data_IF_492619457944
#
_entry.id   IF_492619457944
#
_cell.length_a   1.000
_cell.length_b   1.000
_cell.length_c   1.000
_cell.angle_alpha   90.00
_cell.angle_beta   90.00
_cell.angle_gamma   90.00
#
_symmetry.space_group_name_H-M   'P 1'
#
loop_
_entity.id
_entity.type
_entity.pdbx_description
1 polymer ?
#
# COMPACT_ATOMS: atom_id res chain seq x y z
N UNK A 1 -25.56 -5.50 16.51
CA UNK A 1 -24.52 -4.85 16.39
C UNK A 1 -23.51 -4.91 16.21
N UNK A 2 -22.45 -5.73 16.18
CA UNK A 2 -21.23 -5.46 16.69
C UNK A 2 -20.17 -3.94 17.04
N UNK A 3 -19.37 -3.30 17.81
CA UNK A 3 -18.78 -2.04 17.61
C UNK A 3 -18.20 -1.79 16.92
N UNK A 4 -18.23 -0.46 15.84
CA UNK A 4 -17.38 -0.23 15.03
C UNK A 4 -16.12 -0.42 15.01
N UNK A 5 -14.80 -0.70 14.07
CA UNK A 5 -13.84 -1.21 13.96
C UNK A 5 -12.54 0.26 14.09
N UNK A 6 -13.21 0.93 15.40
CA UNK A 6 -12.21 2.36 15.66
C UNK A 6 -11.26 2.21 15.44
N UNK A 7 -10.22 1.25 16.46
CA UNK A 7 -8.62 0.89 16.59
C UNK A 7 -8.53 0.46 15.14
N UNK A 8 -8.93 0.29 14.35
CA UNK A 8 -8.55 0.42 12.59
C UNK A 8 -8.29 1.35 11.91
N UNK A 9 -9.54 2.14 12.45
CA UNK A 9 -9.78 3.45 11.25
C UNK A 9 -8.64 4.22 12.07
N UNK A 10 -8.37 4.55 13.14
CA UNK A 10 -7.69 5.57 13.97
C UNK A 10 -6.29 5.13 13.31
N UNK A 11 -5.92 3.87 13.67
CA UNK A 11 -4.53 3.73 12.53
C UNK A 11 -4.60 3.83 11.58
N UNK A 12 -5.21 3.65 10.47
CA UNK A 12 -5.46 4.29 8.95
C UNK A 12 -5.37 6.11 8.82
N UNK A 13 -6.03 7.01 9.72
CA UNK A 13 -6.07 8.14 9.89
C UNK A 13 -4.59 8.90 10.51
N UNK A 14 -4.21 8.04 11.08
CA UNK A 14 -2.76 8.50 11.86
C UNK A 14 -1.80 8.27 10.37
N UNK A 15 -1.54 7.14 9.66
CA UNK A 15 -0.66 6.92 9.01
C UNK A 15 -1.05 7.86 7.46
N UNK A 16 -2.01 7.59 7.33
CA UNK A 16 -2.44 9.00 6.31
C UNK A 16 -2.13 10.83 6.49
N UNK A 17 -2.27 11.19 7.83
CA UNK A 17 -2.10 12.45 8.31
C UNK A 17 -0.53 12.25 8.26
N UNK A 18 0.35 11.31 8.67
CA UNK A 18 1.93 11.53 8.43
C UNK A 18 2.19 11.86 6.72
N UNK A 19 1.62 10.76 5.86
CA UNK A 19 1.87 10.63 4.64
C UNK A 19 1.23 12.08 4.32
N UNK A 20 0.46 12.69 4.38
CA UNK A 20 -0.28 13.80 3.82
C UNK A 20 0.78 14.74 4.27
N UNK A 21 0.75 15.30 5.70
CA UNK A 21 2.21 15.84 5.90
C UNK A 21 3.83 15.98 5.29
N UNK A 22 4.08 14.77 5.23
CA UNK A 22 4.89 14.14 3.70
C UNK A 22 4.57 15.36 2.81
N UNK A 23 3.61 14.80 2.01
CA UNK A 23 3.32 15.43 0.79
C UNK A 23 3.08 16.89 0.44
N UNK A 24 2.73 17.56 1.78
CA UNK A 24 2.61 19.10 2.06
C UNK A 24 4.30 19.51 2.00
N UNK A 25 4.80 19.12 2.85
CA UNK A 25 6.18 19.08 2.85
C UNK A 25 7.19 18.89 1.64
N UNK A 26 6.76 18.40 0.49
CA UNK A 26 7.34 18.42 -0.74
C UNK A 26 7.85 17.16 -0.89
N UNK A 27 7.85 16.17 0.01
CA UNK A 27 8.58 14.77 0.12
C UNK A 27 7.88 13.97 -0.94
N UNK A 28 6.85 13.91 -1.07
CA UNK A 28 6.60 12.83 -2.53
C UNK A 28 7.23 13.61 -3.89
N UNK A 29 7.16 14.93 -4.04
CA UNK A 29 7.77 15.89 -5.21
C UNK A 29 9.25 14.76 -5.01
N UNK A 30 10.06 15.23 -3.91
CA UNK A 30 11.13 14.95 -3.86
C UNK A 30 11.69 12.81 -4.20
N UNK A 31 10.58 12.51 -3.90
CA UNK A 31 10.43 10.91 -4.09
C UNK A 31 10.39 11.24 -5.77
N UNK A 32 9.47 11.89 -6.29
CA UNK A 32 9.27 11.72 -7.90
C UNK A 32 10.45 12.03 -8.43
N UNK A 33 11.43 13.23 -8.33
CA UNK A 33 12.41 13.37 -8.62
C UNK A 33 13.53 12.20 -8.40
N UNK A 34 13.68 11.76 -7.52
CA UNK A 34 14.74 10.70 -7.49
C UNK A 34 14.07 9.16 -7.99
N UNK A 35 13.01 9.15 -8.59
CA UNK A 35 12.63 8.10 -9.51
C UNK A 35 13.42 8.23 -10.38
N UNK A 36 12.81 9.72 -11.19
CA UNK A 36 13.12 10.37 -12.48
C UNK A 36 14.59 9.95 -13.04
N UNK A 37 15.33 11.05 -12.09
CA UNK A 37 16.85 10.44 -12.16
C UNK A 37 17.20 8.75 -11.98
N UNK A 38 16.58 8.07 -11.55
CA UNK A 38 16.74 6.27 -11.35
C UNK A 38 16.40 5.87 -13.07
N UNK A 39 15.12 6.49 -13.40
CA UNK A 39 14.64 5.94 -14.81
C UNK A 39 15.38 6.43 -15.85
N UNK A 40 16.03 7.60 -15.94
CA UNK A 40 16.38 8.11 -16.74
C UNK A 40 18.02 7.87 -17.23
N UNK A 41 18.23 7.04 -15.86
CA UNK A 41 19.50 6.96 -15.96
C UNK A 41 19.66 5.61 -16.48
N UNK A 42 18.64 4.77 -16.72
CA UNK A 42 19.21 3.53 -17.30
C UNK A 42 17.11 3.32 -18.21
N UNK A 43 17.26 4.39 -18.71
CA UNK A 43 16.04 3.83 -20.15
C UNK A 43 15.60 2.84 -20.59
N UNK A 44 16.61 1.99 -21.16
CA UNK A 44 16.57 0.78 -21.74
C UNK A 44 15.65 -0.02 -20.59
N UNK A 45 15.66 -0.08 -19.72
CA UNK A 45 15.64 -0.86 -18.41
C UNK A 45 13.93 -0.77 -17.93
N UNK A 46 13.39 0.83 -18.34
CA UNK A 46 12.29 1.14 -18.05
C UNK A 46 11.35 0.06 -17.53
N UNK A 47 10.64 -0.74 -18.39
CA UNK A 47 9.75 -2.04 -18.15
C UNK A 47 10.18 -2.71 -16.76
N UNK A 48 11.40 -2.89 -16.04
CA UNK A 48 11.72 -3.65 -15.01
C UNK A 48 11.97 -2.80 -14.23
N UNK A 49 12.62 -1.72 -14.44
CA UNK A 49 13.13 -0.06 -13.55
C UNK A 49 11.18 0.46 -12.60
N UNK A 50 10.44 0.88 -13.40
CA UNK A 50 9.35 1.42 -13.05
C UNK A 50 8.50 0.81 -11.91
N UNK A 51 8.07 -0.72 -12.08
CA UNK A 51 7.33 -1.38 -11.48
C UNK A 51 8.36 -1.50 -10.05
N UNK A 52 9.78 -1.80 -9.67
CA UNK A 52 10.29 -2.05 -8.58
C UNK A 52 10.04 -0.33 -8.15
N UNK A 53 10.25 0.99 -9.13
CA UNK A 53 9.97 2.05 -8.60
C UNK A 53 8.59 2.84 -7.20
N UNK A 54 7.60 2.15 -8.06
CA UNK A 54 6.33 2.28 -7.93
C UNK A 54 6.17 1.37 -6.95
N UNK A 55 6.59 -0.02 -6.72
CA UNK A 55 7.18 -0.77 -5.66
C UNK A 55 6.96 -0.50 -4.24
N UNK A 56 8.43 0.01 -4.45
CA UNK A 56 9.06 1.09 -3.45
C UNK A 56 8.73 2.08 -2.72
N UNK A 57 7.90 2.93 -3.72
CA UNK A 57 7.17 4.02 -2.98
C UNK A 57 6.04 3.61 -2.12
N UNK A 58 5.11 2.67 -3.06
CA UNK A 58 4.17 2.37 -2.29
C UNK A 58 3.94 1.66 -0.99
N UNK A 59 5.14 0.72 -0.70
CA UNK A 59 5.70 0.27 0.40
C UNK A 59 6.29 0.93 0.91
N UNK A 60 6.90 1.73 1.15
CA UNK A 60 6.95 2.74 2.27
C UNK A 60 6.08 3.95 2.57
N UNK A 61 5.12 4.12 1.70
CA UNK A 61 3.94 5.36 1.51
C UNK A 61 2.73 5.17 2.24
N UNK A 62 2.63 3.23 2.27
CA UNK A 62 1.32 2.48 2.36
C UNK A 62 0.18 3.01 2.03
N UNK A 63 0.56 3.58 0.89
CA UNK A 63 -0.87 3.77 -0.58
C UNK A 63 -0.27 3.36 -1.85
N UNK A 64 -1.48 2.75 -2.69
CA UNK A 64 -1.25 3.55 -3.93
C UNK A 64 -1.10 4.23 -4.54
N UNK A 65 -1.63 5.34 -4.37
CA UNK A 65 -2.06 6.77 -4.37
C UNK A 65 -0.66 7.88 -4.59
N UNK A 66 0.38 7.42 -4.28
CA UNK A 66 1.81 7.65 -4.65
C UNK A 66 2.04 7.45 -5.92
N UNK A 67 2.05 6.31 -6.62
CA UNK A 67 2.05 5.53 -8.04
C UNK A 67 2.08 6.58 -8.99
N UNK A 68 0.84 7.18 -8.88
CA UNK A 68 0.19 8.44 -9.73
C UNK A 68 1.21 9.58 -9.99
N UNK A 69 1.84 9.89 -9.45
CA UNK A 69 2.89 10.45 -9.70
C UNK A 69 4.05 10.53 -10.01
N UNK A 70 4.06 9.17 -10.50
CA UNK A 70 5.53 9.01 -10.97
C UNK A 70 5.30 8.06 -12.22
N UNK A 71 3.59 7.70 -12.44
CA UNK A 71 3.17 7.52 -13.97
C UNK A 71 3.73 8.29 -15.09
N UNK A 72 3.40 9.50 -15.22
CA UNK A 72 3.44 10.49 -16.05
C UNK A 72 5.00 10.55 -16.59
N UNK A 73 6.42 10.30 -15.90
CA UNK A 73 7.98 10.08 -15.55
C UNK A 73 7.81 8.87 -16.41
N UNK A 74 7.21 7.56 -15.92
CA UNK A 74 7.49 6.30 -16.69
C UNK A 74 6.99 6.61 -18.33
N UNK A 75 5.77 7.40 -18.40
CA UNK A 75 5.43 7.48 -19.73
C UNK A 75 5.94 8.07 -20.61
N UNK A 76 7.05 9.59 -20.46
CA UNK A 76 7.84 10.05 -20.88
C UNK A 76 9.18 9.41 -21.42
N UNK A 77 9.65 9.12 -20.37
CA UNK A 77 10.90 8.15 -20.12
C UNK A 77 10.83 6.69 -21.53
N UNK A 78 9.43 6.01 -21.09
CA UNK A 78 9.12 5.29 -21.79
C UNK A 78 9.20 5.64 -24.03
N UNK A 79 8.33 6.68 -23.57
CA UNK A 79 8.22 7.37 -24.96
C UNK A 79 9.65 7.73 -25.23
N UNK A 80 10.26 8.25 -25.10
CA UNK A 80 11.84 9.00 -25.33
C UNK A 80 12.79 7.61 -25.91
N UNK A 81 12.34 6.63 -25.39
CA UNK A 81 13.36 5.50 -25.58
C UNK A 81 12.42 4.44 -26.39
N UNK A 82 11.63 5.23 -27.10
CA UNK A 82 10.49 4.59 -27.88
C UNK A 82 10.17 2.91 -27.22
N UNK A 83 10.36 2.64 -25.98
CA UNK A 83 9.61 1.70 -25.53
C UNK A 83 8.06 1.62 -25.59
N UNK A 84 7.35 0.46 -25.93
CA UNK A 84 5.86 0.99 -25.56
C UNK A 84 5.35 1.77 -24.01
N UNK A 85 4.56 2.59 -24.28
CA UNK A 85 4.40 3.25 -22.77
C UNK A 85 3.17 2.21 -21.82
N UNK A 86 2.61 1.28 -22.34
CA UNK A 86 1.63 0.71 -22.05
C UNK A 86 2.51 -0.64 -20.91
N UNK A 87 3.99 -1.21 -21.60
CA UNK A 87 4.74 -2.18 -21.31
C UNK A 87 4.97 -1.70 -20.02
N UNK A 88 5.95 -0.62 -19.44
CA UNK A 88 6.16 0.28 -18.16
C UNK A 88 4.74 0.54 -17.15
N UNK A 89 3.96 1.04 -17.56
CA UNK A 89 3.13 1.75 -17.14
C UNK A 89 1.66 0.19 -16.52
N UNK A 90 1.59 -0.23 -17.06
CA UNK A 90 0.82 -1.63 -16.61
C UNK A 90 1.67 -2.35 -15.58
N UNK A 91 2.76 -2.86 -15.60
CA UNK A 91 3.49 -3.37 -14.73
C UNK A 91 3.71 -2.78 -13.22
N UNK A 92 3.95 -1.18 -13.22
CA UNK A 92 4.16 -0.27 -12.32
C UNK A 92 2.59 -0.15 -11.80
N UNK A 93 1.28 0.13 -12.01
CA UNK A 93 0.12 -0.11 -11.57
C UNK A 93 -0.03 -1.62 -10.73
N UNK A 94 0.50 -2.97 -11.33
CA UNK A 94 0.07 -3.46 -10.57
C UNK A 94 1.49 -4.05 -9.41
N UNK A 95 2.21 -3.38 -9.79
CA UNK A 95 3.49 -3.30 -9.17
C UNK A 95 3.05 -2.50 -7.64
N UNK A 96 2.53 -1.11 -7.54
CA UNK A 96 1.71 -0.42 -6.64
C UNK A 96 0.78 -0.88 -5.75
N UNK A 97 -0.28 -1.98 -6.40
CA UNK A 97 -1.17 -2.93 -5.79
C UNK A 97 -0.38 -3.65 -5.11
N UNK A 98 0.30 -4.44 -5.99
CA UNK A 98 1.24 -5.62 -4.78
C UNK A 98 2.07 -5.21 -3.92
N UNK A 99 2.31 -3.92 -3.51
CA UNK A 99 3.19 -3.34 -2.63
C UNK A 99 2.18 -3.05 -1.64
N UNK A 100 1.06 -2.79 -1.58
CA UNK A 100 0.03 -2.58 -0.54
C UNK A 100 0.36 -3.67 0.83
N UNK A 101 -0.03 -4.66 -0.15
CA UNK A 101 -0.09 -6.07 0.33
C UNK A 101 1.21 -6.20 1.71
N UNK A 102 2.48 -6.08 0.93
CA UNK A 102 3.22 -6.41 1.61
C UNK A 102 4.28 -5.16 2.70
N UNK A 103 2.92 -3.46 2.27
CA UNK A 103 3.59 -2.53 3.06
C UNK A 103 3.23 -2.71 5.10
N UNK A 104 4.68 -2.65 5.35
CA UNK A 104 3.83 -2.53 7.21
C UNK A 104 2.74 -1.72 7.62
N UNK A 105 2.71 -0.50 6.92
CA UNK A 105 1.92 0.69 7.69
C UNK A 105 0.31 0.54 6.72
N UNK A 106 0.57 0.03 5.46
CA UNK A 106 -0.65 -0.61 4.91
C UNK A 106 -2.19 -0.56 5.65
N UNK A 107 -3.30 0.16 5.22
CA UNK A 107 -4.76 -0.45 5.97
C UNK A 107 -4.77 -2.08 5.76
N UNK A 108 -4.48 -2.83 4.71
CA UNK A 108 -4.60 -4.24 4.16
C UNK A 108 -3.51 -4.99 5.55
N UNK A 109 -2.17 -4.28 5.81
CA UNK A 109 -1.66 -5.67 6.66
C UNK A 109 -1.40 -4.80 8.02
N UNK A 110 -1.80 -3.89 8.41
CA UNK A 110 -2.47 -3.22 9.92
C UNK A 110 -3.86 -4.02 9.71
N UNK A 111 -4.72 -4.25 9.17
CA UNK A 111 -6.12 -4.77 9.68
C UNK A 111 -6.02 -6.26 9.66
N UNK A 112 -4.75 -6.88 8.84
CA UNK A 112 -4.73 -8.23 9.43
C UNK A 112 -4.18 -8.94 10.31
N UNK A 113 -3.19 -7.81 10.54
CA UNK A 113 -2.47 -7.60 12.01
C UNK A 113 -3.10 -8.01 13.33
N UNK A 114 -3.99 -6.81 13.20
CA UNK A 114 -4.99 -6.87 13.93
C UNK A 114 -6.64 -8.05 14.61
N UNK A 115 -6.45 -8.57 13.20
CA UNK A 115 -7.62 -9.74 12.81
C UNK A 115 -6.22 -10.92 13.71
N UNK A 116 -5.02 -11.35 13.22
CA UNK A 116 -4.65 -12.34 14.02
C UNK A 116 -4.14 -11.73 15.70
N UNK A 117 -4.13 -11.17 16.39
CA UNK A 117 -4.04 -10.71 17.52
C UNK A 117 -4.85 -11.93 18.36
N UNK A 118 -3.91 -12.47 18.95
CA UNK A 118 -4.01 -13.50 20.09
C UNK A 118 -3.20 -14.82 19.37
N UNK A 119 -2.70 -14.98 17.98
CA UNK A 119 -2.18 -15.89 17.38
C UNK A 119 -0.79 -16.47 17.24
N UNK A 120 0.22 -15.57 18.36
CA UNK A 120 1.14 -15.56 18.32
C UNK A 120 2.16 -14.67 16.90
N UNK A 121 1.42 -14.15 15.84
CA UNK A 121 2.10 -13.90 14.62
C UNK A 121 2.27 -12.33 14.54
N UNK A 122 3.91 -12.37 14.41
CA UNK A 122 3.99 -11.37 14.63
C UNK A 122 3.92 -10.37 13.09
N UNK A 123 4.39 -8.50 13.14
CA UNK A 123 4.44 -8.22 11.62
C UNK A 123 5.53 -8.36 10.85
N UNK A 124 6.80 -9.03 11.46
CA UNK A 124 7.60 -9.88 10.66
C UNK A 124 7.42 -11.18 9.94
N UNK A 125 6.32 -12.01 10.77
CA UNK A 125 5.61 -13.05 10.13
C UNK A 125 4.79 -12.48 8.66
N UNK A 126 4.05 -11.76 8.75
CA UNK A 126 3.26 -11.32 7.68
C UNK A 126 4.01 -10.85 6.28
N UNK A 127 5.43 -10.23 6.70
CA UNK A 127 6.10 -9.29 5.85
C UNK A 127 6.64 -10.41 5.36
N UNK A 128 7.58 -11.39 6.25
CA UNK A 128 8.27 -12.20 5.13
C UNK A 128 7.67 -13.32 4.23
N UNK A 129 6.59 -13.35 4.45
CA UNK A 129 5.58 -14.14 3.23
C UNK A 129 5.25 -12.71 2.00
N UNK A 130 4.71 -11.96 2.57
CA UNK A 130 4.27 -11.08 1.50
C UNK A 130 5.25 -10.28 0.68
N UNK A 131 6.92 -9.74 1.38
CA UNK A 131 7.35 -9.26 0.61
C UNK A 131 8.27 -9.85 -0.65
N UNK A 132 8.37 -11.13 -0.07
CA UNK A 132 9.01 -12.06 -1.66
C UNK A 132 8.12 -12.41 -2.26
N UNK A 133 6.49 -12.79 -1.72
CA UNK A 133 5.55 -13.58 -2.95
C UNK A 133 5.32 -12.16 -4.03
N UNK A 134 4.93 -10.58 -3.56
CA UNK A 134 4.39 -10.07 -4.03
C UNK A 134 5.83 -9.29 -5.38
N UNK A 135 7.17 -9.56 -4.21
CA UNK A 135 8.17 -8.91 -5.36
C UNK A 135 8.44 -9.84 -6.49
N UNK A 136 8.36 -11.43 -6.38
CA UNK A 136 8.47 -12.54 -7.38
C UNK A 136 7.49 -12.14 -8.74
N UNK A 137 6.15 -11.86 -8.13
CA UNK A 137 5.44 -11.66 -8.76
C UNK A 137 5.09 -10.66 -9.93
N UNK A 138 5.52 -9.71 -9.21
CA UNK A 138 5.89 -7.93 -10.17
C UNK A 138 6.94 -8.16 -10.88
N UNK A 139 8.18 -8.82 -10.64
CA UNK A 139 9.26 -9.39 -11.58
C UNK A 139 8.55 -9.95 -12.48
N UNK A 140 8.63 -10.85 -12.20
CA UNK A 140 7.62 -12.73 -13.53
C UNK A 140 6.77 -11.48 -14.31
N UNK A 141 5.63 -10.29 -13.67
CA UNK A 141 5.18 -9.58 -14.76
C UNK A 141 5.64 -8.68 -14.99
N UNK A 142 7.03 -8.14 -14.65
CA UNK A 142 7.51 -7.45 -15.61
C UNK A 142 8.56 -7.67 -16.60
N UNK A 143 8.81 -8.77 -16.42
CA UNK A 143 9.60 -9.51 -17.71
C UNK A 143 8.62 -10.00 -18.89
N UNK A 144 7.05 -10.63 -18.63
CA UNK A 144 6.38 -10.67 -19.18
C UNK A 144 5.72 -9.56 -20.08
N UNK A 145 5.78 -8.35 -19.25
CA UNK A 145 4.70 -7.06 -19.76
C UNK A 145 6.51 -7.02 -21.03
N UNK A 146 7.62 -6.95 -21.14
CA UNK A 146 8.61 -6.67 -22.16
C UNK A 146 8.05 -7.27 -23.63
N UNK A 147 7.43 -8.52 -23.53
CA UNK A 147 7.14 -8.93 -25.11
C UNK A 147 5.68 -8.45 -25.48
N UNK A 148 4.91 -7.77 -24.41
CA UNK A 148 3.67 -7.09 -25.08
C UNK A 148 3.50 -5.94 -25.69
N UNK A 149 2.74 -6.30 -27.00
CA UNK A 149 2.55 -5.76 -28.12
C UNK A 149 3.40 -5.56 -29.20
N UNK A 150 2.82 -4.87 -30.36
CA UNK A 150 4.54 -4.78 -31.30
C UNK A 150 5.29 -3.83 -30.76
N UNK A 151 6.31 -3.92 -31.31
CA UNK A 151 7.30 -2.58 -30.74
C UNK A 151 6.69 -0.89 -31.87
N UNK A 152 6.71 0.12 -30.54
CA UNK A 152 6.32 1.40 -30.96
C UNK A 152 6.60 1.90 -32.18
N UNK A 153 7.74 1.79 -32.63
CA UNK A 153 8.00 2.29 -34.51
C UNK A 153 7.22 1.56 -35.51
N UNK A 154 6.79 0.03 -34.68
CA UNK A 154 6.18 -0.55 -35.88
C UNK A 154 4.80 -1.25 -35.48
N UNK A 155 4.26 -0.21 -34.94
CA UNK A 155 2.74 0.18 -34.46
C UNK A 155 2.08 1.35 -35.57
N UNK A 156 1.45 0.74 -36.19
CA UNK A 156 0.24 1.53 -37.34
C UNK A 156 -0.17 2.83 -37.19
N UNK A 157 -0.66 2.69 -36.04
CA UNK A 157 -1.99 3.68 -35.32
C UNK A 157 -0.72 4.64 -34.09
N UNK A 158 0.29 4.35 -33.74
CA UNK A 158 1.24 5.33 -33.25
C UNK A 158 1.94 6.22 -34.57
N UNK A 159 2.53 5.35 -35.29
CA UNK A 159 3.02 6.33 -36.29
C UNK A 159 1.95 7.29 -37.38
N UNK A 160 0.58 7.23 -37.19
CA UNK A 160 -0.25 7.77 -37.66
C UNK A 160 -0.77 9.00 -36.71
N UNK A 161 -0.50 8.65 -35.06
CA UNK A 161 -0.53 9.24 -34.30
C UNK A 161 0.59 10.90 -34.16
N UNK A 162 1.89 9.91 -34.42
CA UNK A 162 2.87 10.56 -34.50
C UNK A 162 2.68 11.50 -35.60
N UNK A 163 2.34 11.14 -37.01
CA UNK A 163 2.52 12.09 -38.14
C UNK A 163 1.49 12.88 -37.95
N UNK A 164 0.16 12.89 -37.21
CA UNK A 164 -1.02 13.59 -37.00
C UNK A 164 -0.57 14.51 -35.73
N UNK A 165 0.76 14.86 -35.16
CA UNK A 165 0.77 15.57 -34.62
C UNK A 165 0.10 15.52 -32.81
N UNK A 166 -0.65 14.41 -33.01
CA UNK A 166 -1.09 13.65 -31.58
C UNK A 166 -0.51 13.60 -30.02
N UNK A 167 0.71 12.88 -30.63
CA UNK A 167 1.52 12.73 -29.47
C UNK A 167 2.41 13.73 -29.01
N UNK A 168 2.24 13.93 -27.89
CA UNK A 168 2.82 15.22 -26.90
C UNK A 168 4.29 14.83 -26.69
N UNK A 169 5.22 14.94 -27.15
CA UNK A 169 6.44 14.93 -26.23
C UNK A 169 7.24 16.39 -25.68
N UNK A 170 6.63 16.42 -24.92
CA UNK A 170 6.63 17.46 -23.72
C UNK A 170 7.53 16.91 -22.86
N UNK A 171 8.47 17.30 -22.25
CA UNK A 171 8.74 16.92 -21.33
C UNK A 171 7.61 16.96 -19.97
N UNK A 172 7.08 16.63 -19.10
CA UNK A 172 6.70 16.65 -17.94
C UNK A 172 7.09 17.55 -17.08
N UNK A 173 6.99 18.80 -16.80
CA UNK A 173 7.33 19.74 -15.99
C UNK A 173 6.77 19.40 -14.32
N UNK A 174 7.88 18.63 -13.83
CA UNK A 174 7.85 18.54 -12.32
C UNK A 174 7.62 19.50 -11.41
N UNK A 175 6.41 19.30 -10.35
CA UNK A 175 6.89 20.45 -10.05
C UNK A 175 8.07 20.67 -8.99
N UNK A 176 8.53 22.01 -8.99
CA UNK A 176 10.03 22.14 -8.10
C UNK A 176 9.36 22.49 -7.03
N UNK A 177 10.29 21.33 -6.44
CA UNK A 177 10.41 20.88 -4.93
C UNK A 177 10.72 22.50 -4.05
N UNK A 178 10.06 23.25 -3.64
CA UNK A 178 10.63 24.84 -3.35
C UNK A 178 11.47 25.26 -2.31
N UNK A 179 11.61 23.58 -1.48
CA UNK A 179 12.56 23.52 -0.48
C UNK A 179 13.05 22.11 -0.01
N UNK A 180 14.09 21.68 -0.78
CA UNK A 180 14.82 20.38 -1.01
C UNK A 180 14.92 19.88 0.71
N UNK A 181 15.61 20.71 1.29
CA UNK A 181 15.93 20.13 2.71
C UNK A 181 14.57 19.60 3.53
N UNK A 182 13.18 20.41 3.36
CA UNK A 182 12.27 19.73 3.95
C UNK A 182 11.10 18.94 3.39
N UNK A 183 11.76 18.34 2.31
CA UNK A 183 11.17 17.71 1.54
C UNK A 183 11.97 16.51 1.88
N UNK A 184 12.95 16.48 1.95
CA UNK A 184 14.10 15.27 1.67
C UNK A 184 14.51 14.68 3.80
N UNK A 185 13.76 15.85 4.68
CA UNK A 185 13.72 15.73 6.03
C UNK A 185 12.49 15.25 5.96
N UNK A 186 11.43 15.19 5.00
CA UNK A 186 9.84 14.51 6.08
C UNK A 186 9.98 13.64 5.18
N UNK A 187 10.66 13.01 4.41
CA UNK A 187 10.60 11.41 4.03
C UNK A 187 11.37 10.76 4.63
N UNK A 188 12.58 11.62 5.52
CA UNK A 188 13.56 10.52 6.32
C UNK A 188 12.51 10.87 7.69
N UNK A 189 11.99 11.24 8.15
CA UNK A 189 11.31 11.33 9.37
C UNK A 189 9.83 9.93 8.87
N UNK A 190 9.15 10.17 8.07
CA UNK A 190 8.71 9.19 7.82
C UNK A 190 8.45 7.89 7.46
N UNK A 191 9.85 7.56 6.95
CA UNK A 191 10.42 6.11 6.92
C UNK A 191 11.06 6.00 7.99
N UNK A 192 11.52 6.50 8.74
CA UNK A 192 12.18 6.49 10.31
C UNK A 192 11.14 6.00 11.34
N UNK A 193 9.95 6.55 11.12
CA UNK A 193 8.73 6.41 12.23
C UNK A 193 8.39 4.73 11.16
N UNK A 194 8.04 4.53 9.67
CA UNK A 194 7.99 3.28 9.36
C UNK A 194 8.83 2.07 9.79
N UNK A 195 9.85 2.34 9.91
CA UNK A 195 11.30 1.84 10.73
C UNK A 195 11.04 1.03 11.83
N UNK A 196 10.30 2.22 12.87
CA UNK A 196 10.25 2.19 14.04
C UNK A 196 9.17 0.95 14.32
N UNK A 197 8.20 0.69 13.59
CA UNK A 197 6.95 0.40 13.85
C UNK A 197 7.55 -1.04 12.89
N UNK A 198 8.09 -1.42 11.99
CA UNK A 198 8.62 -2.46 12.18
C UNK A 198 9.91 -3.19 12.94
N UNK A 199 10.37 -2.53 13.66
CA UNK A 199 10.67 -3.03 14.68
C UNK A 199 9.96 -3.66 15.15
N UNK A 200 9.23 -2.42 16.62
CA UNK A 200 8.36 -2.95 17.52
C UNK A 200 7.63 -4.08 17.18
N UNK A 201 6.81 -3.91 15.75
CA UNK A 201 5.72 -5.05 15.12
C UNK A 201 6.67 -6.31 15.39
N UNK A 202 8.23 -6.35 14.88
CA UNK A 202 8.69 -7.70 14.79
C UNK A 202 9.09 -8.00 15.78
N UNK A 203 9.57 -7.21 16.98
CA UNK A 203 10.07 -7.46 18.10
C UNK A 203 9.68 -7.14 19.49
N UNK A 204 7.99 -7.96 19.77
CA UNK A 204 7.22 -7.79 21.11
C UNK A 204 8.10 -7.41 22.38
N UNK A 205 9.53 -7.81 22.84
CA UNK A 205 10.15 -7.49 23.76
C UNK A 205 10.38 -5.98 23.92
N UNK A 206 10.64 -5.56 22.83
CA UNK A 206 11.22 -3.91 22.90
C UNK A 206 10.14 -3.26 22.76
N UNK A 207 8.61 -3.77 23.08
CA UNK A 207 7.62 -2.59 22.65
C UNK A 207 7.75 -1.89 24.14
N UNK A 208 7.28 -0.66 23.66
CA UNK A 208 7.06 0.44 25.18
C UNK A 208 6.04 -0.20 26.80
N UNK A 209 6.77 -0.24 27.69
CA UNK A 209 5.91 -0.33 28.53
C UNK A 209 5.03 0.51 29.66
N UNK A 210 4.10 0.94 29.26
CA UNK A 210 3.29 1.34 30.37
C UNK A 210 1.60 1.20 31.14
N UNK A 211 2.17 1.38 32.41
CA UNK A 211 1.62 1.03 33.61
C UNK A 211 1.66 -0.40 33.85
N UNK A 212 3.07 -1.28 33.24
CA UNK A 212 3.19 -2.90 33.51
C UNK A 212 2.72 -3.18 32.91
N UNK A 213 2.13 -2.69 31.42
CA UNK A 213 1.32 -3.56 29.97
C UNK A 213 2.24 -2.61 28.82
N UNK A 214 2.69 -3.60 27.83
CA UNK A 214 3.36 -3.11 26.76
C UNK A 214 2.00 -2.96 26.12
N UNK A 215 2.52 -2.02 25.16
CA UNK A 215 1.47 -1.41 24.23
C UNK A 215 1.17 -2.31 23.21
N UNK A 216 0.01 -2.21 22.73
CA UNK A 216 -0.45 -2.82 21.23
C UNK A 216 -0.19 -2.32 20.11
N UNK A 217 0.12 -2.60 19.02
CA UNK A 217 0.58 -2.96 18.10
C UNK A 217 -0.59 -0.93 17.25
N UNK A 218 -1.68 -1.24 17.58
CA UNK A 218 -2.41 -0.35 16.77
C UNK A 218 -2.19 0.63 17.71
N UNK A 219 -1.90 1.06 19.22
CA UNK A 219 -1.25 2.45 19.80
C UNK A 219 -0.28 2.62 19.52
N UNK A 220 1.12 1.86 18.65
CA UNK A 220 2.03 1.97 18.56
C UNK A 220 2.32 2.55 17.33
N UNK A 221 1.59 1.86 16.40
CA UNK A 221 1.13 2.70 15.00
C UNK A 221 0.73 4.34 15.10
N UNK A 222 -0.19 4.56 15.78
CA UNK A 222 -0.93 6.07 16.14
C UNK A 222 0.26 6.75 16.69
N UNK A 223 0.13 6.50 17.97
CA UNK A 223 1.69 6.98 18.25
C UNK A 223 3.00 7.79 17.45
N UNK A 224 3.33 6.50 16.86
CA UNK A 224 4.76 6.43 15.62
C UNK A 224 4.47 7.59 14.95
N UNK A 225 3.32 7.50 13.84
CA UNK A 225 2.74 8.24 13.02
C UNK A 225 2.55 9.60 13.48
N UNK A 226 1.24 9.75 14.50
CA UNK A 226 0.91 11.62 14.57
C UNK A 226 2.41 11.97 15.12
N UNK A 227 2.77 11.37 15.90
CA UNK A 227 3.96 11.96 15.89
C UNK A 227 5.16 12.57 14.86
N UNK A 228 5.33 11.76 13.99
CA UNK A 228 5.59 12.00 12.72
C UNK A 228 5.18 12.65 11.84
N UNK A 229 3.97 13.40 11.81
CA UNK A 229 3.66 13.97 11.45
C UNK A 229 3.46 15.16 12.33
N UNK A 230 3.38 15.79 12.84
CA UNK A 230 3.55 16.28 14.20
C UNK A 230 5.38 16.99 14.16
N UNK A 231 5.92 16.24 13.94
CA UNK A 231 7.88 16.92 13.98
C UNK A 231 7.55 16.99 12.55
N UNK A 232 7.34 16.31 11.45
CA UNK A 232 7.23 17.32 9.85
C UNK A 232 6.73 18.53 9.76
N UNK A 233 5.57 18.74 10.39
CA UNK A 233 5.14 20.19 10.18
C UNK A 233 5.58 21.00 10.94
N UNK A 234 6.10 20.84 12.07
CA UNK A 234 6.97 21.65 12.60
C UNK A 234 8.27 22.23 12.10
N UNK A 235 8.96 20.87 11.72
CA UNK A 235 10.02 21.30 10.92
C UNK A 235 9.91 21.78 9.92
N UNK A 236 8.82 21.67 8.65
CA UNK A 236 8.69 21.90 7.88
C UNK A 236 8.20 23.14 7.32
N UNK A 237 7.53 23.88 8.40
CA UNK A 237 6.66 25.05 9.05
C UNK A 237 5.78 25.01 7.46
N UNK A 238 5.17 23.76 7.50
CA UNK A 238 4.06 23.85 6.50
C UNK A 238 2.27 23.72 7.30
N UNK A 239 2.13 24.39 6.76
CA UNK A 239 0.51 24.93 7.30
C UNK A 239 -0.61 22.87 7.19
N UNK A 240 -1.08 22.53 8.23
CA UNK A 240 -1.56 21.46 8.26
C UNK A 240 -3.24 21.71 7.27
N UNK A 241 -3.59 22.62 6.89
CA UNK A 241 -4.46 22.73 5.58
C UNK A 241 -3.94 22.24 4.81
N UNK A 242 -2.60 22.50 4.32
CA UNK A 242 -2.27 22.08 3.06
C UNK A 242 -1.84 20.40 3.13
N UNK A 243 -1.70 20.13 3.94
CA UNK A 243 -1.70 18.51 4.02
C UNK A 243 -3.41 18.02 4.28
N UNK A 244 -4.32 18.74 4.27
CA UNK A 244 -5.69 17.90 4.06
C UNK A 244 -5.72 18.11 2.59
N UNK A 245 -5.54 19.17 2.24
CA UNK A 245 -6.11 19.44 0.92
C UNK A 245 -4.98 18.74 -0.24
N UNK A 246 -3.90 18.30 -0.09
CA UNK A 246 -3.15 17.16 -0.81
C UNK A 246 -4.25 15.84 -1.70
N UNK A 247 -3.38 14.83 -2.76
CA UNK A 247 -4.06 13.46 -3.02
C UNK A 247 -4.06 12.74 -1.86
N UNK A 248 -3.38 12.70 -0.97
CA UNK A 248 -3.15 11.20 0.04
C UNK A 248 -3.87 11.20 0.87
N UNK A 249 -4.65 12.90 1.81
CA UNK A 249 -5.52 12.72 2.48
C UNK A 249 -6.86 12.57 2.52
N UNK A 250 -7.68 12.94 0.98
CA UNK A 250 -8.95 12.58 0.65
C UNK A 250 -9.27 11.09 0.39
N UNK A 251 -7.94 10.87 -0.26
CA UNK A 251 -8.02 9.03 -0.61
C UNK A 251 -7.96 8.50 0.61
N UNK A 252 -6.89 8.69 1.29
CA UNK A 252 -6.96 8.29 2.43
C UNK A 252 -8.48 8.21 3.08
N UNK A 253 -8.56 9.04 3.50
CA UNK A 253 -10.38 9.41 4.19
C UNK A 253 -11.61 8.64 3.11
N UNK A 254 -11.32 8.21 2.04
CA UNK A 254 -12.39 7.82 1.48
C UNK A 254 -11.72 5.99 1.72
N UNK A 255 -11.05 5.45 2.02
CA UNK A 255 -10.43 4.21 2.42
C UNK A 255 -11.12 3.89 3.82
N UNK A 256 -11.17 5.03 4.83
CA UNK A 256 -11.12 5.08 6.40
C UNK A 256 -13.31 4.80 5.97
N UNK A 257 -13.38 5.65 5.06
CA UNK A 257 -15.45 5.43 5.41
C UNK A 257 -15.71 4.30 4.70
N UNK A 258 -15.12 3.52 3.48
CA UNK A 258 -15.29 2.67 2.82
C UNK A 258 -15.00 1.03 4.09
N UNK A 259 -13.93 1.20 4.93
CA UNK A 259 -13.67 0.37 5.70
C UNK A 259 -14.56 0.27 6.79
N UNK A 260 -15.09 1.56 7.50
CA UNK A 260 -16.34 1.29 8.52
C UNK A 260 -17.54 0.85 7.58
N UNK A 261 -17.74 1.21 6.83
CA UNK A 261 -19.14 0.72 6.25
C UNK A 261 -18.83 -1.52 5.96
N UNK A 262 -18.00 -1.41 5.43
CA UNK A 262 -18.14 -2.50 4.83
C UNK A 262 -17.80 -3.82 6.35
N UNK A 263 -16.46 -2.68 7.13
CA UNK A 263 -15.74 -4.02 7.92
C UNK A 263 -17.16 -3.92 9.45
N UNK A 264 -18.22 -3.07 9.38
CA UNK A 264 -18.65 -3.31 10.28
C UNK A 264 -19.65 -3.94 9.95
N UNK A 265 -20.46 -4.01 9.17
CA UNK A 265 -21.05 -4.78 8.01
C UNK A 265 -20.95 -6.13 8.03
N UNK A 266 -19.37 -6.50 7.79
CA UNK A 266 -19.35 -7.72 7.33
C UNK A 266 -19.15 -8.73 9.14
N UNK A 267 -18.79 -7.59 10.19
CA UNK A 267 -18.18 -8.54 11.80
C UNK A 267 -19.78 -8.20 12.12
N UNK A 268 -20.53 -7.89 12.04
CA UNK A 268 -22.13 -7.96 12.60
C UNK A 268 -22.47 -9.04 11.71
N UNK A 269 -22.28 -9.34 10.17
CA UNK A 269 -22.97 -10.55 9.55
C UNK A 269 -22.07 -11.49 10.11
N UNK A 270 -20.99 -11.30 10.08
CA UNK A 270 -20.39 -12.87 10.66
C UNK A 270 -21.06 -13.45 12.24
N UNK A 271 -20.88 -12.14 12.56
CA UNK A 271 -21.40 -12.40 14.34
C UNK A 271 -22.68 -13.37 14.55
N UNK A 272 -23.56 -12.41 13.53
CA UNK A 272 -24.89 -12.67 13.58
C UNK A 272 -25.18 -14.58 13.21
N UNK A 273 -24.05 -14.90 12.12
CA UNK A 273 -23.93 -15.93 11.58
C UNK A 273 -23.13 -16.88 11.85
N UNK A 274 -22.24 -16.95 12.96
CA UNK A 274 -21.13 -17.54 13.43
C UNK A 274 -21.37 -19.23 13.19
N UNK A 275 -22.38 -19.39 13.86
CA UNK A 275 -22.62 -21.38 14.13
C UNK A 275 -22.85 -21.45 12.51
N UNK A 276 -23.70 -21.00 11.95
CA UNK A 276 -23.76 -21.76 10.39
C UNK A 276 -22.53 -21.54 9.67
N UNK A 277 -21.77 -20.53 9.69
CA UNK A 277 -20.70 -20.22 8.92
C UNK A 277 -19.38 -20.74 9.25
N UNK A 278 -19.40 -21.74 10.68
CA UNK A 278 -18.32 -22.15 11.17
C UNK A 278 -18.47 -23.16 10.66
N UNK A 279 -19.59 -24.39 11.03
CA UNK A 279 -19.72 -25.70 10.60
C UNK A 279 -19.54 -26.03 9.03
N UNK A 280 -20.04 -24.67 8.05
CA UNK A 280 -20.02 -24.72 6.41
C UNK A 280 -18.18 -24.68 5.79
N UNK A 281 -17.67 -24.06 6.59
CA UNK A 281 -16.37 -23.17 5.90
C UNK A 281 -15.23 -24.13 6.84
N UNK A 282 -15.77 -24.55 8.23
CA UNK A 282 -14.47 -25.24 8.83
C UNK A 282 -14.19 -26.67 8.10
N UNK A 283 -15.10 -26.96 7.50
CA UNK A 283 -14.56 -28.53 6.97
C UNK A 283 -14.19 -27.93 5.59
N UNK A 284 -14.11 -27.11 4.82
CA UNK A 284 -13.38 -26.94 3.18
C UNK A 284 -12.25 -26.09 3.83
N UNK A 285 -12.20 -25.28 4.51
CA UNK A 285 -10.76 -24.49 4.98
C UNK A 285 -9.55 -25.56 5.52
N UNK A 286 -10.30 -26.62 6.35
CA UNK A 286 -9.20 -27.89 6.58
C UNK A 286 -8.83 -28.56 5.64
N UNK A 287 -9.35 -29.02 5.11
CA UNK A 287 -9.04 -29.91 3.83
C UNK A 287 -8.28 -29.32 2.58
N UNK A 288 -9.10 -28.30 2.13
CA UNK A 288 -8.41 -27.41 1.03
C UNK A 288 -8.09 -26.18 1.21
N UNK A 289 -7.30 -25.60 2.46
CA UNK A 289 -7.05 -24.48 2.48
C UNK A 289 -6.75 -23.74 1.37
N UNK A 290 -6.09 -23.61 0.37
CA UNK A 290 -5.52 -23.27 -0.99
C UNK A 290 -7.26 -22.40 -1.66
N UNK A 291 -8.32 -23.28 -1.14
CA UNK A 291 -9.86 -22.61 -1.51
C UNK A 291 -10.02 -21.46 -0.49
N UNK A 292 -9.36 -21.31 0.52
CA UNK A 292 -9.63 -19.82 0.84
C UNK A 292 -8.77 -18.99 0.38
N UNK A 293 -7.48 -19.27 -0.09
CA UNK A 293 -6.80 -18.11 -0.69
C UNK A 293 -7.73 -17.90 -2.27
N UNK A 294 -8.36 -18.67 -2.90
CA UNK A 294 -8.68 -18.26 -3.66
C UNK A 294 -10.27 -17.11 -3.39
N UNK A 295 -10.85 -17.60 -2.47
CA UNK A 295 -12.01 -16.76 -2.03
C UNK A 295 -11.38 -15.68 -1.87
N UNK A 296 -10.64 -15.31 -1.23
CA UNK A 296 -9.89 -13.82 -1.06
C UNK A 296 -9.36 -13.50 -2.59
N UNK A 297 -8.64 -14.08 -3.52
CA UNK A 297 -8.39 -13.60 -4.21
C UNK A 297 -10.39 -13.47 -5.05
N UNK A 298 -10.97 -13.43 -5.60
CA UNK A 298 -12.63 -13.45 -6.37
C UNK A 298 -12.72 -12.24 -5.17
N UNK A 299 -12.93 -12.49 -3.76
CA UNK A 299 -13.25 -11.48 -3.27
C UNK A 299 -12.39 -9.86 -3.60
N UNK A 300 -11.10 -9.90 -3.99
CA UNK A 300 -10.64 -8.50 -3.82
C UNK A 300 -10.67 -7.85 -5.25
N UNK A 301 -11.34 -8.85 -6.23
CA UNK A 301 -12.09 -8.33 -7.36
C UNK A 301 -12.51 -7.57 -7.61
N UNK A 302 -14.09 -8.27 -6.46
CA UNK A 302 -15.26 -7.93 -6.09
C UNK A 302 -14.90 -6.43 -5.60
N UNK A 303 -14.03 -6.07 -4.44
CA UNK A 303 -14.61 -5.21 -3.23
C UNK A 303 -13.63 -3.97 -3.88
N UNK A 304 -12.30 -4.47 -5.16
CA UNK A 304 -11.43 -3.47 -5.23
C UNK A 304 -10.74 -2.77 -4.22
N UNK A 305 -10.33 -3.28 -3.28
CA UNK A 305 -10.04 -3.26 -2.05
C UNK A 305 -9.38 -4.20 -1.29
N UNK A 306 -7.76 -4.04 -0.93
CA UNK A 306 -7.37 -5.11 -0.43
C UNK A 306 -7.93 -5.23 1.02
N UNK A 307 -7.75 -4.13 1.94
CA UNK A 307 -8.24 -3.58 3.38
C UNK A 307 -9.47 -4.28 3.71
N UNK A 308 -10.47 -3.80 2.73
CA UNK A 308 -11.67 -4.29 2.35
C UNK A 308 -11.79 -6.01 2.19
N UNK A 309 -11.08 -6.79 1.57
CA UNK A 309 -11.00 -7.68 1.46
C UNK A 309 -10.90 -8.35 2.83
N UNK A 310 -9.47 -8.36 3.06
CA UNK A 310 -8.84 -8.87 4.46
C UNK A 310 -10.11 -8.76 5.64
N UNK A 311 -10.98 -7.19 6.03
CA UNK A 311 -12.05 -7.58 6.84
C UNK A 311 -13.35 -8.41 6.65
N UNK A 312 -13.49 -8.31 5.62
CA UNK A 312 -14.75 -9.21 4.75
C UNK A 312 -14.32 -10.99 5.23
N UNK A 313 -13.41 -11.00 5.03
CA UNK A 313 -12.77 -13.04 4.59
C UNK A 313 -12.41 -13.87 5.32
N UNK A 314 -11.16 -13.10 5.44
CA UNK A 314 -10.14 -13.32 6.74
C UNK A 314 -10.84 -13.93 8.29
N UNK A 315 -11.98 -13.19 8.86
CA UNK A 315 -12.36 -13.54 10.06
C UNK A 315 -12.76 -15.01 9.70
N UNK A 316 -14.17 -15.15 8.58
CA UNK A 316 -13.94 -16.69 8.33
C UNK A 316 -12.75 -17.54 7.85
N UNK A 317 -12.00 -17.44 7.81
CA UNK A 317 -11.20 -18.16 8.32
C UNK A 317 -10.61 -18.42 9.51
N UNK A 318 -10.40 -17.46 10.52
CA UNK A 318 -9.70 -17.55 11.50
C UNK A 318 -10.52 -18.15 12.46
N UNK A 319 -12.07 -18.11 12.16
CA UNK A 319 -13.11 -18.49 13.19
C UNK A 319 -12.90 -20.03 13.45
N UNK A 320 -12.84 -20.84 12.49
CA UNK A 320 -12.36 -22.36 12.63
C UNK A 320 -11.12 -22.53 13.84
N UNK A 321 -9.81 -21.70 13.54
CA UNK A 321 -9.07 -22.06 14.08
C UNK A 321 -9.07 -21.60 15.62
N UNK A 322 -9.40 -20.43 16.28
CA UNK A 322 -9.81 -19.89 17.35
C UNK A 322 -10.69 -20.97 17.65
N UNK A 323 -11.43 -21.70 17.23
CA UNK A 323 -12.45 -23.02 18.31
C UNK A 323 -11.78 -24.03 18.44
N UNK A 324 -10.98 -24.36 17.87
CA UNK A 324 -9.43 -25.65 18.20
C UNK A 324 -8.80 -24.60 19.54
N UNK A 325 -8.37 -24.18 19.20
CA UNK A 325 -7.30 -23.49 20.84
C UNK A 325 -7.85 -23.45 21.60
N UNK A 326 -9.44 -23.20 22.28
CA UNK A 326 -10.26 -22.93 23.40
C UNK A 326 -10.97 -24.15 23.37
N UNK A 327 -10.49 -25.92 22.73
CA UNK A 327 -10.90 -26.95 23.29
C UNK A 327 -9.89 -27.89 23.74
N UNK A 328 -8.62 -27.34 23.68
CA UNK A 328 -7.07 -28.13 23.72
C UNK A 328 -6.80 -27.47 25.23
#
# INVERSE_FOLDING_TARGET
PTAPPIDVMLMIVAVISAASCMQAAGGLDYMVKLAERLLRRNPSQVTILSPLVTYLFTFVAGTGHVAYSVLPVIAEVATETKIRPERPLGIAVIASQQAITASPISAATVALLGLLTGFDITLFDILKITIPATLIGVLVGAFLSKKVGKELLEDPEYLRRLEAGMIDTKHVELNDVKNMFHARISVIIFIAATLLIVLFGSIPVMRPVFNGTALDMPAIIEILMLCAAAVILLISRTDGIKATQGSVFPAGMQAVIAIFGIAWMGDTFINGNITELTGSIEGIVRQMPWLFGLALFVMSILLYSQAATVRAIVPLGIAPVSYTHLRA
#
